data_IF_288453983585
#
_entry.id   IF_288453983585
#
_cell.length_a   1.000
_cell.length_b   1.000
_cell.length_c   1.000
_cell.angle_alpha   90.00
_cell.angle_beta   90.00
_cell.angle_gamma   90.00
#
_symmetry.space_group_name_H-M   'P 1'
#
loop_
_entity.id
_entity.type
_entity.pdbx_description
1 polymer ?
#
# COMPACT_ATOMS: atom_id res chain seq x y z
N UNK A 1 -45.83 2.37 10.59
CA UNK A 1 -44.96 1.47 9.79
C UNK A 1 -43.42 1.45 9.93
N UNK A 2 -42.97 0.53 10.55
CA UNK A 2 -41.60 0.77 10.65
C UNK A 2 -40.80 0.61 10.00
N UNK A 3 -39.87 1.47 9.60
CA UNK A 3 -38.78 1.39 8.39
C UNK A 3 -37.61 0.81 9.13
N UNK A 4 -37.27 -0.75 9.14
CA UNK A 4 -36.07 -1.19 9.60
C UNK A 4 -35.03 -0.69 9.10
N UNK A 5 -33.77 -0.30 9.19
CA UNK A 5 -32.78 0.22 8.45
C UNK A 5 -32.15 -1.18 8.68
N UNK A 6 -31.78 -1.65 7.67
CA UNK A 6 -30.62 -2.85 7.95
C UNK A 6 -29.13 -2.51 7.60
N UNK A 7 -28.77 -1.43 8.64
CA UNK A 7 -27.43 -1.43 8.52
C UNK A 7 -26.57 -3.11 8.27
N UNK A 8 -26.16 -3.26 7.55
CA UNK A 8 -25.63 -4.55 6.86
C UNK A 8 -24.13 -4.24 7.29
N UNK A 9 -23.81 -4.91 8.22
CA UNK A 9 -22.18 -5.14 8.62
C UNK A 9 -21.77 -6.18 7.89
N UNK A 10 -21.05 -5.56 6.43
CA UNK A 10 -20.76 -6.69 5.62
C UNK A 10 -18.90 -7.16 5.63
N UNK A 11 -18.55 -7.79 7.42
CA UNK A 11 -17.69 -8.19 6.87
C UNK A 11 -17.69 -9.40 6.31
N UNK A 12 -16.33 -9.29 5.44
CA UNK A 12 -16.23 -9.73 4.17
C UNK A 12 -15.95 -11.71 5.22
N UNK A 13 -16.54 -12.64 4.87
CA UNK A 13 -16.14 -13.73 5.44
C UNK A 13 -14.86 -14.25 5.10
N UNK A 14 -14.49 -14.62 6.16
CA UNK A 14 -12.91 -15.20 5.73
C UNK A 14 -12.65 -16.46 4.99
N UNK A 15 -13.74 -17.32 4.76
CA UNK A 15 -13.57 -18.26 3.95
C UNK A 15 -14.06 -18.20 2.43
N UNK A 16 -14.20 -16.70 2.18
CA UNK A 16 -14.23 -16.37 0.78
C UNK A 16 -13.43 -16.16 -0.21
N UNK A 17 -13.04 -16.64 -1.42
CA UNK A 17 -12.01 -16.58 -1.97
C UNK A 17 -11.46 -14.97 -1.82
N UNK A 18 -10.21 -14.80 -2.58
CA UNK A 18 -10.00 -13.32 -2.81
C UNK A 18 -10.89 -12.76 -4.14
N UNK A 19 -11.17 -13.50 -4.88
CA UNK A 19 -12.50 -13.35 -6.42
C UNK A 19 -13.25 -12.95 -5.91
N UNK A 20 -13.87 -13.36 -4.61
CA UNK A 20 -15.07 -13.05 -4.20
C UNK A 20 -15.14 -11.50 -3.68
N UNK A 21 -14.39 -11.65 -3.37
CA UNK A 21 -13.79 -10.21 -1.67
C UNK A 21 -13.70 -9.34 -2.90
N UNK A 22 -13.04 -9.52 -4.04
CA UNK A 22 -12.92 -7.72 -5.17
C UNK A 22 -13.66 -7.68 -5.58
N UNK A 23 -14.78 -8.77 -5.91
CA UNK A 23 -16.20 -8.48 -6.45
C UNK A 23 -17.07 -8.11 -5.38
N UNK A 24 -17.19 -8.65 -4.48
CA UNK A 24 -17.83 -7.32 -3.39
C UNK A 24 -17.50 -5.95 -3.11
N UNK A 25 -16.75 -5.69 -3.09
CA UNK A 25 -15.98 -4.72 -2.65
C UNK A 25 -16.17 -3.66 -4.44
N UNK A 26 -15.97 -4.42 -5.88
CA UNK A 26 -16.84 -3.81 -6.25
C UNK A 26 -18.11 -3.00 -6.51
N UNK A 27 -18.68 -4.43 -6.28
CA UNK A 27 -20.59 -4.06 -6.37
C UNK A 27 -20.90 -3.04 -4.96
N UNK A 28 -20.17 -2.84 -4.31
CA UNK A 28 -20.52 -2.21 -2.92
C UNK A 28 -19.77 -0.93 -2.95
N UNK A 29 -18.68 -0.71 -3.70
CA UNK A 29 -18.09 0.44 -3.55
C UNK A 29 -17.79 0.67 -5.15
N UNK A 30 -18.13 1.36 -6.16
CA UNK A 30 -17.67 1.18 -7.64
C UNK A 30 -17.29 2.41 -8.21
N UNK A 31 -17.36 4.07 -7.09
CA UNK A 31 -16.56 4.90 -7.52
C UNK A 31 -15.36 4.82 -6.84
N UNK A 32 -14.83 3.99 -6.00
CA UNK A 32 -13.71 3.54 -5.14
C UNK A 32 -12.99 2.73 -5.93
N UNK A 33 -13.42 1.70 -6.40
CA UNK A 33 -12.79 0.45 -7.18
C UNK A 33 -12.22 1.32 -8.49
N UNK A 34 -13.37 1.81 -8.77
CA UNK A 34 -12.73 2.60 -10.35
C UNK A 34 -11.67 3.57 -10.18
N UNK A 35 -11.51 3.94 -8.80
CA UNK A 35 -10.47 5.09 -8.47
C UNK A 35 -9.31 4.40 -8.50
N UNK A 36 -9.21 3.31 -7.56
CA UNK A 36 -8.57 2.20 -7.10
C UNK A 36 -7.61 1.98 -8.13
N UNK A 37 -8.67 1.08 -9.06
CA UNK A 37 -7.65 0.69 -10.13
C UNK A 37 -7.31 -0.73 -9.77
N UNK A 38 -6.66 -1.50 -11.23
CA UNK A 38 -5.72 -2.71 -11.14
C UNK A 38 -4.59 -1.55 -11.81
N UNK A 39 -3.09 -2.17 -10.86
CA UNK A 39 -1.99 -1.81 -11.19
C UNK A 39 -1.98 -1.72 -12.51
N UNK A 40 -1.61 -1.06 -13.35
CA UNK A 40 -1.06 -0.94 -15.09
C UNK A 40 0.26 0.36 -15.04
N UNK A 41 0.99 -0.21 -15.61
CA UNK A 41 2.35 0.70 -15.89
C UNK A 41 2.05 1.79 -16.55
N UNK A 42 0.68 2.07 -17.41
CA UNK A 42 0.20 2.82 -17.97
C UNK A 42 -0.67 3.99 -17.86
N UNK A 43 -1.42 3.32 -16.35
CA UNK A 43 -2.73 4.02 -16.19
C UNK A 43 -2.38 4.67 -15.05
N UNK A 44 -3.34 5.61 -14.90
CA UNK A 44 -3.33 6.87 -13.94
C UNK A 44 -4.30 6.42 -12.83
N UNK A 45 -4.23 5.20 -11.88
CA UNK A 45 -4.87 5.37 -10.63
C UNK A 45 -4.40 4.83 -9.16
N UNK A 46 -4.93 4.78 -8.40
CA UNK A 46 -3.85 4.60 -7.02
C UNK A 46 -3.55 3.73 -7.33
N UNK A 47 -3.86 2.12 -7.71
CA UNK A 47 -2.78 1.17 -7.94
C UNK A 47 -1.51 1.37 -8.25
N UNK A 48 -1.84 1.78 -9.33
CA UNK A 48 -0.49 2.02 -10.87
C UNK A 48 0.14 3.30 -10.12
N UNK A 49 -0.07 4.28 -9.56
CA UNK A 49 0.94 5.22 -9.40
C UNK A 49 1.19 5.18 -7.71
N UNK A 50 0.91 4.65 -6.66
CA UNK A 50 1.30 3.79 -5.70
C UNK A 50 2.27 2.61 -5.70
N UNK A 51 2.19 1.89 -6.75
CA UNK A 51 3.60 1.17 -7.49
C UNK A 51 5.01 1.97 -8.18
N UNK A 52 4.31 2.87 -8.62
CA UNK A 52 5.37 3.74 -9.49
C UNK A 52 6.47 4.88 -8.58
N UNK A 53 5.74 5.47 -7.80
CA UNK A 53 6.15 6.32 -6.40
C UNK A 53 7.04 5.13 -5.81
N UNK A 54 6.62 4.18 -5.65
CA UNK A 54 7.27 3.28 -4.51
C UNK A 54 8.55 2.50 -4.60
N UNK A 55 8.50 1.71 -6.57
CA UNK A 55 9.71 1.31 -7.09
C UNK A 55 10.77 2.67 -7.18
N UNK A 56 10.45 4.02 -7.36
CA UNK A 56 10.97 5.28 -8.18
C UNK A 56 12.01 5.84 -6.43
N UNK A 57 11.17 5.33 -5.54
CA UNK A 57 12.46 5.57 -4.46
C UNK A 57 13.77 5.41 -4.12
N UNK A 58 14.10 4.30 -5.26
CA UNK A 58 15.41 3.66 -5.04
C UNK A 58 15.76 2.78 -3.91
N UNK A 59 14.71 2.72 -2.90
CA UNK A 59 14.88 1.86 -1.69
C UNK A 59 15.13 0.25 -2.08
N UNK A 60 15.37 -0.76 -1.56
CA UNK A 60 15.56 -2.03 -1.75
C UNK A 60 14.31 -2.50 -2.26
N UNK A 61 14.31 -3.27 -3.02
CA UNK A 61 13.41 -4.33 -3.66
C UNK A 61 13.42 -5.44 -4.14
N UNK A 62 15.11 -6.29 -3.69
CA UNK A 62 15.47 -7.32 -4.07
C UNK A 62 16.13 -8.34 -2.71
N UNK A 63 16.12 -7.66 -1.56
CA UNK A 63 16.81 -8.34 -0.53
C UNK A 63 15.82 -9.92 -0.35
N UNK A 64 15.09 -9.47 -0.60
CA UNK A 64 13.99 -11.00 -0.39
C UNK A 64 13.38 -12.25 -1.85
N UNK A 65 14.08 -11.71 -2.63
CA UNK A 65 13.73 -12.10 -4.17
C UNK A 65 12.64 -11.42 -5.00
N UNK A 66 11.22 -12.17 -4.94
CA UNK A 66 10.34 -11.30 -5.57
C UNK A 66 9.89 -10.14 -5.00
N UNK A 67 10.55 -9.29 -4.31
CA UNK A 67 9.79 -7.86 -4.01
C UNK A 67 8.98 -8.19 -2.66
N UNK A 68 8.76 -9.41 -2.26
CA UNK A 68 7.55 -9.04 -1.15
C UNK A 68 8.17 -8.91 0.26
N UNK A 69 7.29 -8.12 1.12
CA UNK A 69 8.25 -7.94 2.25
C UNK A 69 9.69 -7.20 2.43
N UNK A 70 9.69 -6.53 1.24
CA UNK A 70 10.98 -5.58 0.85
C UNK A 70 10.62 -3.80 1.34
N UNK A 71 11.23 -2.97 1.42
CA UNK A 71 11.24 -1.98 1.62
C UNK A 71 10.62 -0.75 0.90
N UNK A 72 11.06 -1.22 -0.77
CA UNK A 72 9.80 -0.89 -1.73
C UNK A 72 8.09 -1.23 -1.57
N UNK A 73 8.26 -2.45 -1.15
CA UNK A 73 6.69 -3.54 -0.58
C UNK A 73 6.18 -2.76 0.38
N UNK A 74 6.37 -2.45 1.61
CA UNK A 74 6.48 -1.42 2.75
C UNK A 74 5.52 0.08 1.96
N UNK A 75 6.57 0.58 1.29
CA UNK A 75 5.86 2.06 0.68
C UNK A 75 5.10 1.87 -0.14
N UNK A 76 5.17 0.45 -1.05
CA UNK A 76 3.66 0.75 -1.39
C UNK A 76 2.63 0.69 -1.00
N UNK A 77 2.46 -0.36 -0.33
CA UNK A 77 1.24 -0.84 0.56
C UNK A 77 0.67 0.19 1.61
N UNK A 78 1.82 1.19 2.35
CA UNK A 78 1.10 1.89 3.07
C UNK A 78 1.04 3.14 2.03
N UNK A 79 1.28 3.69 1.37
CA UNK A 79 0.97 4.58 0.26
C UNK A 79 -0.17 4.41 -0.86
N UNK A 80 -0.56 3.35 -0.89
CA UNK A 80 -1.87 2.79 -1.44
C UNK A 80 -2.87 3.05 -0.23
N UNK A 81 -2.75 2.36 0.84
CA UNK A 81 -4.01 2.79 1.50
C UNK A 81 -3.75 4.83 2.37
N UNK A 82 -2.64 4.86 1.92
CA UNK A 82 -3.22 6.47 2.08
C UNK A 82 -3.45 7.35 1.49
N UNK A 83 -3.57 6.77 -0.24
CA UNK A 83 -4.38 7.36 -1.39
C UNK A 83 -5.66 7.00 -1.12
N UNK A 84 -5.73 5.71 -0.22
CA UNK A 84 -7.50 5.63 -0.58
C UNK A 84 -8.53 6.16 0.70
N UNK A 85 -7.89 6.22 1.77
CA UNK A 85 -7.90 6.95 3.06
C UNK A 85 -8.09 8.58 2.94
N UNK A 86 -6.89 9.00 2.25
CA UNK A 86 -7.39 10.70 2.28
C UNK A 86 -8.50 10.66 0.64
N UNK A 87 -8.64 10.00 -0.44
CA UNK A 87 -9.48 10.38 -1.08
C UNK A 87 -11.03 9.73 -0.57
N UNK A 88 -11.00 9.07 0.04
CA UNK A 88 -12.07 8.73 0.52
C UNK A 88 -12.60 8.63 2.00
N UNK A 89 -11.78 7.80 2.64
CA UNK A 89 -11.82 7.73 4.42
C UNK A 89 -11.50 6.15 4.57
N UNK A 90 -11.03 6.05 5.63
CA UNK A 90 -10.36 5.05 6.31
C UNK A 90 -11.14 3.40 6.51
N UNK A 91 -12.41 3.52 6.50
CA UNK A 91 -13.27 2.64 6.22
C UNK A 91 -13.39 2.04 4.80
N UNK A 92 -13.38 2.59 3.47
CA UNK A 92 -12.96 2.10 2.17
C UNK A 92 -11.64 1.66 2.09
N UNK A 93 -10.77 2.44 2.11
CA UNK A 93 -9.37 1.90 2.14
C UNK A 93 -9.08 0.42 3.22
N UNK A 94 -9.88 0.63 4.58
CA UNK A 94 -9.64 -1.13 5.10
C UNK A 94 -10.55 -2.38 4.48
N UNK A 95 -11.69 -1.71 4.03
CA UNK A 95 -12.16 -2.59 3.13
C UNK A 95 -11.52 -3.20 1.89
N UNK A 96 -11.11 -2.32 1.15
CA UNK A 96 -10.17 -2.43 0.10
C UNK A 96 -8.93 -3.17 0.39
N UNK A 97 -8.49 -2.88 1.61
CA UNK A 97 -7.30 -3.83 1.94
C UNK A 97 -7.89 -5.25 2.28
N UNK A 98 -8.88 -5.67 2.21
CA UNK A 98 -9.23 -6.58 3.00
C UNK A 98 -9.36 -7.92 1.94
N UNK A 99 -10.11 -6.96 1.24
CA UNK A 99 -10.51 -7.69 -0.12
C UNK A 99 -9.37 -8.30 -1.03
N UNK A 100 -8.20 -7.37 -1.56
CA UNK A 100 -6.71 -7.97 -1.86
C UNK A 100 -5.84 -8.83 -0.76
N UNK A 101 -6.08 -9.15 0.28
CA UNK A 101 -5.85 -10.08 1.23
C UNK A 101 -6.28 -11.38 1.33
N UNK A 102 -5.41 -12.06 1.50
CA UNK A 102 -6.10 -13.89 1.83
C UNK A 102 -6.44 -14.07 3.47
N UNK A 103 -5.28 -13.31 3.91
CA UNK A 103 -5.72 -13.55 5.54
C UNK A 103 -5.65 -11.53 6.10
N UNK A 104 -6.25 -11.32 7.24
CA UNK A 104 -6.67 -9.94 7.60
C UNK A 104 -6.81 -10.26 8.98
N UNK A 105 -5.99 -11.23 9.51
CA UNK A 105 -5.97 -11.41 11.29
C UNK A 105 -4.42 -11.25 11.45
N UNK A 106 -4.65 -9.77 12.40
CA UNK A 106 -3.12 -9.56 12.54
C UNK A 106 -3.02 -10.32 14.14
N UNK A 107 -2.02 -11.15 14.02
CA UNK A 107 -1.54 -11.78 15.43
C UNK A 107 -0.45 -10.86 15.85
N UNK A 108 -1.35 -10.11 16.79
CA UNK A 108 -0.17 -9.67 17.74
C UNK A 108 0.82 -9.99 18.55
N UNK A 109 2.19 -9.55 18.34
CA UNK A 109 3.20 -10.24 18.79
C UNK A 109 3.90 -11.22 18.26
N UNK A 110 3.28 -11.76 17.31
CA UNK A 110 3.82 -12.86 16.18
C UNK A 110 4.72 -12.21 15.38
N UNK A 111 6.23 -12.80 15.20
CA UNK A 111 6.80 -11.99 14.56
C UNK A 111 7.91 -13.18 13.84
N UNK A 112 7.84 -14.19 13.67
CA UNK A 112 8.35 -15.35 12.85
C UNK A 112 7.49 -16.04 12.66
N UNK A 113 7.80 -16.16 10.83
CA UNK A 113 6.79 -17.08 10.07
C UNK A 113 7.35 -18.66 9.07
N UNK A 114 7.00 -19.47 9.18
CA UNK A 114 7.50 -20.70 8.55
C UNK A 114 7.64 -20.33 6.95
N UNK A 115 6.56 -19.62 6.70
CA UNK A 115 6.31 -19.13 5.39
C UNK A 115 6.81 -17.52 4.85
N UNK A 116 7.10 -17.73 3.51
CA UNK A 116 7.22 -16.05 2.96
C UNK A 116 6.35 -15.37 3.12
N UNK A 117 4.87 -16.10 2.27
CA UNK A 117 3.70 -15.44 2.18
C UNK A 117 3.07 -14.47 3.30
N UNK A 118 2.99 -16.22 4.43
CA UNK A 118 2.52 -15.59 5.83
C UNK A 118 3.23 -14.54 6.58
N UNK A 119 4.91 -14.05 6.49
CA UNK A 119 5.24 -12.63 6.74
C UNK A 119 5.01 -11.52 5.64
N UNK A 120 4.46 -12.18 4.73
CA UNK A 120 4.42 -10.41 3.84
C UNK A 120 2.99 -9.85 3.95
N UNK A 121 2.09 -11.11 4.08
CA UNK A 121 0.60 -10.41 4.66
C UNK A 121 0.52 -9.91 6.05
N UNK A 122 1.28 -10.63 6.97
CA UNK A 122 1.55 -10.00 8.05
C UNK A 122 2.53 -8.74 8.14
N UNK A 123 3.27 -8.56 7.26
CA UNK A 123 3.40 -6.82 7.00
C UNK A 123 2.90 -5.94 6.24
N UNK A 124 1.84 -6.56 5.33
CA UNK A 124 1.06 -5.62 4.87
C UNK A 124 0.00 -5.34 5.37
N UNK A 125 -0.41 -5.94 6.05
CA UNK A 125 -1.67 -5.56 7.12
C UNK A 125 -1.23 -4.38 8.24
N UNK A 126 0.40 -4.92 8.68
CA UNK A 126 0.94 -3.32 9.36
C UNK A 126 0.72 -2.64 8.97
N UNK A 127 1.21 -2.44 7.55
CA UNK A 127 1.39 -1.31 6.61
C UNK A 127 0.15 -0.60 6.23
N UNK A 128 -0.53 -1.27 5.98
CA UNK A 128 -1.81 -0.67 5.78
C UNK A 128 -2.66 -0.25 6.73
N UNK A 129 -2.45 -0.22 7.92
CA UNK A 129 -2.88 0.18 9.18
C UNK A 129 -2.33 1.85 9.16
N UNK A 130 -0.87 1.69 9.01
CA UNK A 130 -0.23 2.82 8.84
C UNK A 130 -0.73 3.76 8.23
N UNK A 131 -0.80 3.14 6.64
CA UNK A 131 -1.08 4.21 5.47
C UNK A 131 -2.23 4.82 5.67
N UNK A 132 -3.53 3.84 6.43
CA UNK A 132 -4.68 4.86 6.50
C UNK A 132 -4.41 5.75 7.73
N UNK A 133 -3.95 6.04 8.68
CA UNK A 133 -3.43 6.88 9.93
C UNK A 133 -2.97 8.19 8.89
N UNK A 134 -2.21 7.46 8.13
CA UNK A 134 -1.43 9.06 7.20
C UNK A 134 -2.36 9.43 6.39
N UNK A 135 -3.11 8.53 5.47
CA UNK A 135 -3.95 9.13 4.67
C UNK A 135 -5.21 10.32 5.35
N UNK A 136 -5.74 9.19 6.10
CA UNK A 136 -6.71 10.80 7.33
C UNK A 136 -6.37 11.73 7.96
N UNK A 137 -4.72 11.65 8.36
CA UNK A 137 -4.75 12.74 8.45
C UNK A 137 -4.37 14.01 7.64
N UNK A 138 -4.78 13.80 6.42
CA UNK A 138 -4.03 14.36 4.67
C UNK A 138 -5.34 14.13 4.34
N UNK A 139 -6.49 14.36 4.06
CA UNK A 139 -7.48 14.80 3.56
C UNK A 139 -7.55 15.33 1.74
N UNK A 140 -7.74 14.77 0.96
CA UNK A 140 -7.58 15.15 -0.63
C UNK A 140 -6.37 15.30 -0.77
N UNK A 141 -5.11 14.94 -0.45
CA UNK A 141 -3.86 15.26 -0.51
C UNK A 141 -3.52 14.42 -1.83
N UNK A 142 -2.56 15.04 -3.19
CA UNK A 142 -2.26 14.17 -4.18
C UNK A 142 -1.27 12.96 -3.30
N UNK A 143 -1.09 11.85 -4.82
CA UNK A 143 -0.14 10.90 -4.09
C UNK A 143 1.35 11.21 -4.22
N UNK A 144 2.20 12.46 -4.47
CA UNK A 144 3.55 12.49 -3.89
C UNK A 144 3.68 13.54 -2.97
N UNK A 145 2.49 14.11 -2.30
CA UNK A 145 2.78 14.73 -1.32
C UNK A 145 2.42 13.13 0.16
N UNK A 146 1.18 12.50 -0.26
CA UNK A 146 1.43 11.34 0.49
C UNK A 146 2.96 10.34 0.45
N UNK A 147 3.15 10.13 -0.95
CA UNK A 147 4.48 9.41 -0.71
C UNK A 147 5.53 10.04 -0.10
N UNK A 148 5.75 11.42 0.29
CA UNK A 148 6.50 11.95 1.13
C UNK A 148 6.56 12.27 2.36
N UNK A 149 4.86 12.01 2.70
CA UNK A 149 4.50 11.77 4.62
C UNK A 149 4.66 10.08 4.80
N UNK A 150 4.76 9.25 3.55
CA UNK A 150 5.10 8.08 3.88
C UNK A 150 6.83 7.51 4.08
N UNK A 151 7.54 8.12 3.54
CA UNK A 151 8.99 8.52 3.83
C UNK A 151 9.39 8.85 4.74
N UNK A 152 8.52 9.94 4.99
CA UNK A 152 8.59 10.61 6.47
C UNK A 152 8.38 9.79 7.40
N UNK A 153 7.27 9.44 7.57
CA UNK A 153 7.17 8.56 8.82
C UNK A 153 7.86 6.75 8.53
N UNK A 154 8.82 6.73 7.72
CA UNK A 154 9.43 5.54 7.80
C UNK A 154 10.66 5.83 7.79
N UNK A 155 11.25 6.75 7.95
CA UNK A 155 12.23 8.02 8.87
C UNK A 155 11.95 8.04 10.06
N UNK A 156 10.82 8.26 10.54
CA UNK A 156 11.23 8.48 12.09
C UNK A 156 10.58 7.34 13.06
N UNK A 157 9.26 6.74 12.37
CA UNK A 157 8.60 5.27 12.78
C UNK A 157 9.62 4.36 12.45
N UNK A 158 9.14 4.31 11.07
CA UNK A 158 9.89 3.07 10.69
C UNK A 158 8.47 2.55 9.91
N UNK A 159 8.65 1.62 8.86
CA UNK A 159 7.79 0.66 8.15
C UNK A 159 7.94 -1.18 8.40
N UNK A 160 7.10 -1.95 7.81
CA UNK A 160 7.27 -3.37 8.65
C UNK A 160 7.94 -3.81 7.42
N UNK A 161 8.66 -4.92 7.47
CA UNK A 161 9.61 -5.19 6.50
C UNK A 161 9.68 -7.11 6.76
N UNK A 162 10.00 -7.78 5.82
CA UNK A 162 10.11 -9.26 6.34
C UNK A 162 11.41 -9.39 5.79
N UNK A 163 12.39 -10.34 6.86
CA UNK A 163 13.97 -11.05 6.04
C UNK A 163 13.80 -12.70 6.92
N UNK A 164 14.64 -13.32 5.96
CA UNK A 164 14.85 -14.41 6.24
C UNK A 164 16.13 -14.42 6.91
N UNK A 165 15.73 -14.92 8.27
CA UNK A 165 16.56 -15.52 9.46
C UNK A 165 16.84 -16.55 10.25
N UNK A 166 17.99 -17.00 11.20
CA UNK A 166 17.62 -18.61 11.91
C UNK A 166 16.81 -17.79 12.93
N UNK A 167 16.05 -18.58 13.44
CA UNK A 167 14.83 -19.04 14.46
C UNK A 167 15.82 -19.35 15.58
N UNK A 168 15.06 -19.24 16.78
CA UNK A 168 15.17 -19.96 17.94
C UNK A 168 15.40 -21.45 18.44
N UNK A 169 15.41 -22.20 17.08
CA UNK A 169 15.28 -23.53 17.33
C UNK A 169 16.44 -24.08 15.68
N UNK A 170 16.95 -22.69 15.75
CA UNK A 170 18.53 -23.22 14.23
C UNK A 170 17.69 -22.98 13.01
N UNK A 171 15.86 -22.85 12.89
CA UNK A 171 15.66 -23.38 11.65
C UNK A 171 15.92 -21.71 11.00
N UNK A 172 14.97 -21.55 9.65
CA UNK A 172 15.25 -20.54 8.74
C UNK A 172 14.00 -19.96 9.01
N UNK A 173 13.67 -19.31 9.24
CA UNK A 173 11.85 -18.36 9.60
C UNK A 173 12.16 -17.04 8.91
N UNK A 174 11.14 -16.47 8.47
CA UNK A 174 10.58 -15.06 7.88
C UNK A 174 10.68 -13.89 9.30
N UNK A 175 11.22 -13.73 9.55
CA UNK A 175 10.63 -12.17 10.54
C UNK A 175 10.73 -11.18 10.13
N UNK A 176 9.81 -10.90 10.72
CA UNK A 176 9.06 -9.21 10.38
C UNK A 176 9.43 -8.31 11.57
N UNK A 177 10.12 -6.91 10.89
CA UNK A 177 10.66 -6.26 11.63
C UNK A 177 10.06 -5.02 11.51
N UNK A 178 9.95 -3.83 12.51
CA UNK A 178 9.25 -2.27 12.03
C UNK A 178 10.46 -1.79 12.03
N UNK A 179 11.53 -1.41 10.77
CA UNK A 179 13.01 -0.60 10.25
C UNK A 179 12.64 0.75 10.03
N UNK A 180 13.45 1.73 10.33
CA UNK A 180 13.70 2.92 9.58
C UNK A 180 14.35 2.90 8.88
N UNK A 181 14.54 3.88 7.95
CA UNK A 181 15.33 4.40 6.72
C UNK A 181 16.66 4.92 7.72
N UNK A 182 17.84 4.86 7.28
CA UNK A 182 18.79 5.59 7.30
C UNK A 182 18.47 7.14 7.16
N UNK A 183 19.63 7.78 7.34
CA UNK A 183 19.29 9.63 6.33
C UNK A 183 19.84 9.40 5.14
N UNK A 184 20.68 8.63 4.44
CA UNK A 184 21.12 8.27 3.06
C UNK A 184 20.06 8.31 2.06
N UNK A 185 19.40 6.72 2.88
CA UNK A 185 17.89 6.65 1.89
C UNK A 185 16.84 7.16 1.97
N UNK A 186 16.94 7.70 3.21
CA UNK A 186 15.55 9.03 3.29
C UNK A 186 15.59 10.18 1.98
N UNK A 187 17.27 10.76 2.00
CA UNK A 187 17.50 11.91 1.31
C UNK A 187 17.11 11.10 0.10
N UNK A 188 17.98 10.23 -0.88
CA UNK A 188 18.30 9.60 -1.86
C UNK A 188 16.53 9.19 -2.33
N UNK A 189 15.35 8.98 -1.75
CA UNK A 189 14.01 8.88 -2.05
C UNK A 189 13.37 9.60 -2.10
N UNK A 190 13.70 11.38 -1.16
CA UNK A 190 13.02 12.53 -1.56
C UNK A 190 13.57 12.55 -2.87
N UNK A 191 14.48 12.81 -3.12
CA UNK A 191 15.05 13.35 -4.43
C UNK A 191 14.99 12.40 -5.39
N UNK A 192 15.09 11.35 -5.31
CA UNK A 192 14.01 10.73 -6.80
C UNK A 192 12.64 10.70 -7.09
N UNK A 193 12.30 11.35 -5.79
CA UNK A 193 10.59 11.56 -6.20
C UNK A 193 10.13 13.27 -6.40
N UNK A 194 10.94 13.78 -6.37
CA UNK A 194 11.12 15.52 -6.57
C UNK A 194 10.67 15.72 -7.98
N UNK A 195 11.55 14.76 -9.03
CA UNK A 195 11.44 15.01 -10.47
C UNK A 195 10.24 14.62 -11.30
N UNK A 196 9.18 13.76 -10.42
CA UNK A 196 8.49 13.06 -10.67
C UNK A 196 6.98 14.25 -10.51
N UNK A 197 6.23 13.76 -11.67
CA UNK A 197 4.56 14.49 -10.76
C UNK A 197 3.65 13.78 -10.22
N UNK A 198 2.67 13.93 -9.36
CA UNK A 198 2.11 13.42 -8.66
C UNK A 198 1.58 11.90 -9.12
N UNK A 199 1.50 11.62 -10.21
CA UNK A 199 1.02 10.39 -10.73
C UNK A 199 2.50 9.69 -10.70
N UNK A 200 3.67 10.30 -10.18
CA UNK A 200 4.77 8.99 -10.18
C UNK A 200 5.57 8.89 -11.43
N UNK A 201 5.20 9.81 -12.45
CA UNK A 201 5.69 9.67 -14.06
C UNK A 201 6.71 10.94 -14.41
N UNK A 202 7.53 10.56 -14.99
CA UNK A 202 8.46 11.48 -15.64
C UNK A 202 7.61 12.38 -16.24
N UNK A 203 8.27 13.83 -16.63
CA UNK A 203 7.80 14.54 -18.08
C UNK A 203 7.50 13.71 -19.64
N UNK A 204 8.54 12.84 -19.89
CA UNK A 204 8.18 12.61 -20.88
C UNK A 204 7.23 10.97 -20.94
N UNK A 205 7.01 10.70 -19.88
CA UNK A 205 5.73 9.28 -19.34
C UNK A 205 4.62 10.04 -19.76
N UNK A 206 4.54 11.23 -19.18
CA UNK A 206 2.94 12.13 -19.03
C UNK A 206 3.09 12.51 -20.22
N UNK A 207 3.37 12.93 -20.95
CA UNK A 207 3.47 13.12 -22.33
C UNK A 207 2.94 12.06 -23.10
N UNK A 208 3.72 10.80 -22.75
CA UNK A 208 3.84 9.58 -23.24
C UNK A 208 2.21 8.42 -23.52
N UNK A 209 1.54 9.09 -22.03
CA UNK A 209 0.35 7.99 -21.38
C UNK A 209 -0.56 8.93 -21.01
N UNK A 210 -0.28 10.24 -20.76
CA UNK A 210 -1.34 11.23 -20.62
C UNK A 210 -1.90 12.84 -21.72
N UNK A 211 -1.54 12.15 -22.51
CA UNK A 211 -1.44 13.39 -23.68
C UNK A 211 -2.90 14.23 -23.75
N UNK A 212 -3.85 13.94 -22.56
CA UNK A 212 -5.20 15.06 -23.04
C UNK A 212 -4.71 16.03 -21.60
N UNK A 213 -3.94 16.13 -20.89
CA UNK A 213 -3.09 17.52 -19.92
C UNK A 213 -1.96 18.41 -20.89
N UNK A 214 -1.52 17.86 -21.70
CA UNK A 214 -1.56 18.69 -22.76
C UNK A 214 -2.02 19.25 -23.71
N UNK A 215 -3.41 19.55 -23.66
CA UNK A 215 -3.64 20.48 -24.01
C UNK A 215 -4.92 21.32 -23.57
N UNK A 216 -4.52 21.86 -22.46
CA UNK A 216 -4.75 22.94 -21.17
C UNK A 216 -3.51 23.30 -21.02
N UNK A 217 -2.31 23.73 -21.96
CA UNK A 217 -1.12 24.82 -21.65
C UNK A 217 -1.88 25.25 -23.38
#
# INVERSE_FOLDING_TARGET
ILAASLAGCTTYQHDQSRRSKIAQFIINHPVAARTIGVEDYKSVNISSNAARLAKRTGLDNKANGEGRGTQVNAVRHTLWQAAISSQFDSIIAERAGDAYLSDTEVREGKTDYFSRLAADQAVDIRNNRIGRSIGSGKPQADMKTLAQAVLFYYKQVGLWTAAQVKGGSGRKVWRISQNKLSDAEYRRALNNLEVLNSDGMTPFEERLYNPSKLREI
#
